data_IF_845753403139
#
_entry.id   IF_845753403139
#
_cell.length_a   1.000
_cell.length_b   1.000
_cell.length_c   1.000
_cell.angle_alpha   90.00
_cell.angle_beta   90.00
_cell.angle_gamma   90.00
#
_symmetry.space_group_name_H-M   'P 1'
#
loop_
_entity.id
_entity.type
_entity.pdbx_description
1 polymer ?
#
# COMPACT_ATOMS: atom_id res chain seq x y z
N UNK A 1 4.75 -9.89 -2.26
CA UNK A 1 3.80 -11.03 -3.04
C UNK A 1 2.44 -10.30 -3.18
N UNK A 2 2.00 -10.20 -1.80
CA UNK A 2 0.70 -9.08 -1.65
C UNK A 2 0.14 -8.13 -1.85
N UNK A 3 1.19 -7.33 -1.78
CA UNK A 3 0.88 -5.42 -2.43
C UNK A 3 0.90 -6.00 -3.95
N UNK A 4 1.98 -6.29 -4.33
CA UNK A 4 2.10 -6.66 -6.27
C UNK A 4 0.55 -6.94 -6.30
N UNK A 5 0.18 -8.18 -5.53
CA UNK A 5 -1.00 -9.29 -6.50
C UNK A 5 -2.52 -7.93 -6.07
N UNK A 6 -2.45 -7.07 -5.00
CA UNK A 6 -3.80 -6.57 -4.72
C UNK A 6 -3.37 -5.06 -5.82
N UNK A 7 -2.31 -4.51 -5.36
CA UNK A 7 -2.27 -3.71 -6.97
C UNK A 7 -2.52 -3.76 -8.15
N UNK A 8 -1.87 -5.02 -8.78
CA UNK A 8 -1.98 -5.28 -10.11
C UNK A 8 -3.48 -5.72 -10.36
N UNK A 9 -4.15 -5.99 -9.41
CA UNK A 9 -5.90 -6.93 -9.70
C UNK A 9 -6.92 -5.45 -9.64
N UNK A 10 -6.04 -4.24 -8.42
CA UNK A 10 -6.96 -3.44 -8.34
C UNK A 10 -6.81 -2.46 -9.60
N UNK A 11 -5.81 -2.22 -10.18
CA UNK A 11 -5.30 -1.22 -10.94
C UNK A 11 -6.08 -0.99 -12.41
N UNK A 12 -6.80 -1.93 -12.90
CA UNK A 12 -7.79 -2.05 -13.81
C UNK A 12 -8.70 -1.06 -13.62
N UNK A 13 -8.95 -1.00 -12.37
CA UNK A 13 -10.42 -0.59 -12.09
C UNK A 13 -10.41 0.72 -11.04
N UNK A 14 -9.34 1.32 -10.91
CA UNK A 14 -8.99 2.65 -10.25
C UNK A 14 -9.61 3.87 -10.92
N UNK A 15 -10.54 4.47 -10.25
CA UNK A 15 -11.17 5.57 -10.56
C UNK A 15 -12.54 5.61 -11.43
N UNK A 16 -12.92 4.39 -11.37
CA UNK A 16 -14.15 4.05 -11.29
C UNK A 16 -14.98 3.80 -10.05
N UNK A 17 -16.51 4.06 -10.44
CA UNK A 17 -17.26 3.90 -8.94
C UNK A 17 -17.73 1.93 -9.11
N UNK A 18 -17.75 1.61 -8.05
CA UNK A 18 -18.65 0.31 -7.84
C UNK A 18 -19.78 -0.28 -8.88
N UNK A 19 -20.39 0.90 -9.23
CA UNK A 19 -21.58 0.73 -10.07
C UNK A 19 -20.90 0.62 -11.39
N UNK A 20 -20.04 1.04 -11.77
CA UNK A 20 -19.51 1.19 -13.48
C UNK A 20 -18.41 0.00 -13.02
N UNK A 21 -17.90 -0.52 -12.25
CA UNK A 21 -17.44 -1.77 -12.14
C UNK A 21 -18.09 -3.06 -12.19
N UNK A 22 -18.68 -2.91 -11.60
CA UNK A 22 -20.41 -4.19 -11.54
C UNK A 22 -20.43 -4.26 -12.93
N UNK A 23 -20.74 -2.96 -13.48
CA UNK A 23 -21.85 -3.08 -15.13
C UNK A 23 -20.86 -3.63 -15.92
N UNK A 24 -19.79 -3.04 -16.17
CA UNK A 24 -18.55 -3.28 -17.12
C UNK A 24 -17.80 -5.02 -17.08
N UNK A 25 -17.49 -4.94 -15.59
CA UNK A 25 -16.33 -6.65 -15.05
C UNK A 25 -16.66 -7.26 -14.19
N UNK A 26 -18.65 -7.21 -13.68
CA UNK A 26 -19.12 -8.10 -12.96
C UNK A 26 -17.91 -7.83 -11.36
N UNK A 27 -17.69 -8.70 -10.83
CA UNK A 27 -16.61 -8.94 -9.77
C UNK A 27 -15.70 -9.08 -10.40
N UNK A 28 -14.33 -8.24 -10.18
CA UNK A 28 -12.71 -8.32 -10.72
C UNK A 28 -12.37 -9.49 -10.06
N UNK A 29 -11.93 -11.22 -10.71
CA UNK A 29 -11.86 -11.96 -10.29
C UNK A 29 -10.15 -12.48 -10.88
N UNK A 30 -10.30 -11.96 -11.62
CA UNK A 30 -9.02 -12.39 -12.87
C UNK A 30 -8.42 -10.87 -13.10
N UNK A 31 -7.04 -10.97 -12.72
CA UNK A 31 -5.87 -9.72 -13.70
C UNK A 31 -6.26 -9.31 -15.14
N UNK A 32 -6.89 -7.94 -15.42
CA UNK A 32 -7.25 -7.71 -16.63
C UNK A 32 -6.30 -6.16 -16.97
N UNK A 33 -6.07 -5.80 -18.28
CA UNK A 33 -5.69 -5.01 -18.80
C UNK A 33 -6.36 -3.79 -18.49
N UNK A 34 -5.74 -2.59 -18.34
CA UNK A 34 -6.49 -1.57 -18.05
C UNK A 34 -7.40 -0.85 -19.25
N UNK A 35 -8.21 -0.80 -19.17
CA UNK A 35 -9.05 -0.36 -20.45
C UNK A 35 -8.80 0.51 -21.53
N UNK A 36 -9.20 0.61 -22.48
CA UNK A 36 -8.90 1.38 -23.50
C UNK A 36 -9.56 3.32 -22.90
N UNK A 37 -8.47 4.32 -23.12
CA UNK A 37 -8.97 5.27 -22.31
C UNK A 37 -8.82 5.65 -20.79
N UNK A 38 -8.69 4.87 -20.02
CA UNK A 38 -8.25 4.74 -18.69
C UNK A 38 -6.99 5.55 -18.62
N UNK A 39 -6.67 6.20 -16.90
CA UNK A 39 -5.08 6.60 -17.08
C UNK A 39 -4.19 5.85 -16.92
N UNK A 40 -4.49 4.59 -16.49
CA UNK A 40 -3.64 3.46 -16.96
C UNK A 40 -3.49 2.88 -17.81
N UNK A 41 -4.16 2.90 -19.27
CA UNK A 41 -4.28 2.61 -20.32
C UNK A 41 -2.80 2.59 -21.28
N UNK A 42 -2.83 0.94 -21.37
CA UNK A 42 -1.37 0.85 -21.59
C UNK A 42 -0.18 -0.55 -20.66
N UNK A 43 -1.32 -0.53 -19.72
CA UNK A 43 -1.10 -1.70 -18.78
C UNK A 43 -1.30 -2.99 -18.95
N UNK A 44 -0.80 -4.16 -19.05
CA UNK A 44 -1.47 -5.29 -18.79
C UNK A 44 -2.25 -6.13 -18.08
N UNK A 45 -2.72 -6.97 -18.51
CA UNK A 45 -2.91 -8.34 -17.20
C UNK A 45 -1.41 -8.29 -16.30
N UNK A 46 -1.43 -8.40 -15.29
CA UNK A 46 -0.45 -8.74 -13.67
C UNK A 46 0.24 -7.53 -13.79
N UNK A 47 0.55 -6.14 -14.31
CA UNK A 47 0.86 -5.18 -14.19
C UNK A 47 0.91 -4.51 -13.04
N UNK A 48 1.71 -3.64 -12.48
CA UNK A 48 0.99 -2.79 -11.07
C UNK A 48 1.08 -1.62 -11.44
N UNK A 49 0.97 -0.94 -10.73
CA UNK A 49 1.30 0.52 -10.56
C UNK A 49 2.29 1.22 -9.83
N UNK A 50 2.97 2.32 -9.05
CA UNK A 50 3.22 3.09 -7.82
C UNK A 50 3.53 2.59 -6.86
N UNK A 51 2.07 2.10 -6.14
CA UNK A 51 2.08 0.82 -5.26
C UNK A 51 3.16 0.19 -5.14
N UNK A 52 3.44 -0.63 -5.79
CA UNK A 52 3.91 -1.92 -5.86
C UNK A 52 5.85 -1.20 -6.16
N UNK A 53 5.69 -0.60 -7.17
CA UNK A 53 7.05 0.11 -7.37
C UNK A 53 7.84 0.99 -5.92
N UNK A 54 6.59 1.22 -5.62
CA UNK A 54 7.92 2.50 -4.20
C UNK A 54 7.61 1.76 -3.14
N UNK A 55 6.69 0.24 -3.32
CA UNK A 55 6.84 -0.30 -2.15
C UNK A 55 8.25 -1.69 -2.38
N UNK A 56 8.96 -1.71 -3.57
CA UNK A 56 10.26 -2.18 -4.19
C UNK A 56 11.12 -1.39 -3.82
N UNK A 57 10.87 0.01 -4.26
CA UNK A 57 12.28 1.17 -4.02
C UNK A 57 12.35 1.32 -2.24
N UNK A 58 11.42 1.28 -1.59
CA UNK A 58 11.51 0.97 0.11
C UNK A 58 12.18 -0.08 0.84
N UNK A 59 11.73 -1.23 0.17
CA UNK A 59 12.04 -2.52 0.24
C UNK A 59 14.09 -2.42 0.11
N UNK A 60 14.19 -2.78 -1.58
CA UNK A 60 15.21 -2.04 -2.02
C UNK A 60 16.39 -1.23 -1.07
N UNK A 61 16.23 -0.26 -0.71
CA UNK A 61 16.50 1.03 0.00
C UNK A 61 16.97 0.37 1.69
N UNK A 62 16.12 -0.74 2.11
CA UNK A 62 16.46 -0.99 3.33
C UNK A 62 17.11 -2.22 3.40
N UNK A 63 17.58 -2.77 2.56
CA UNK A 63 18.59 -3.96 2.38
C UNK A 63 19.52 -3.73 1.57
N UNK A 64 19.59 -2.39 0.79
CA UNK A 64 21.01 -1.76 0.54
C UNK A 64 21.85 -1.08 1.75
N UNK A 65 21.07 -0.39 2.37
CA UNK A 65 21.32 0.13 3.79
C UNK A 65 21.52 -0.87 4.88
N UNK A 66 21.08 -1.68 4.43
CA UNK A 66 20.92 -2.90 5.99
C UNK A 66 20.02 -2.31 7.08
N UNK A 67 19.44 -1.41 6.88
CA UNK A 67 18.18 -0.67 7.63
C UNK A 67 18.26 0.43 7.31
N UNK A 68 17.00 1.05 7.83
CA UNK A 68 16.11 2.24 7.60
C UNK A 68 17.32 3.35 7.25
N UNK A 69 17.41 3.96 6.06
CA UNK A 69 18.16 5.56 5.99
C UNK A 69 17.02 6.13 5.41
N UNK A 70 16.64 7.35 5.31
CA UNK A 70 15.88 7.98 4.65
C UNK A 70 16.74 8.89 3.35
N UNK A 71 17.85 9.15 3.85
CA UNK A 71 18.04 9.67 2.29
C UNK A 71 18.93 8.42 1.35
N UNK A 72 18.57 7.29 2.07
CA UNK A 72 19.06 6.15 1.24
C UNK A 72 17.44 6.11 0.33
N UNK A 73 16.71 6.11 1.08
CA UNK A 73 15.16 5.97 0.52
C UNK A 73 14.43 6.82 -0.62
N UNK A 74 15.10 8.51 -0.07
CA UNK A 74 15.07 9.80 -1.36
C UNK A 74 15.95 9.20 -2.33
N UNK A 75 16.97 9.33 -2.15
CA UNK A 75 18.11 8.76 -3.40
C UNK A 75 17.04 7.71 -4.33
N UNK A 76 16.79 6.53 -3.87
CA UNK A 76 15.66 5.60 -4.80
C UNK A 76 14.98 6.40 -5.75
N UNK A 77 13.70 7.08 -4.62
CA UNK A 77 12.83 7.68 -5.21
C UNK A 77 13.24 8.46 -6.35
N UNK A 78 14.28 9.14 -6.37
CA UNK A 78 14.79 10.63 -6.65
C UNK A 78 15.13 9.67 -8.32
N UNK A 79 16.11 8.43 -8.42
CA UNK A 79 16.89 8.22 -9.45
C UNK A 79 15.21 7.38 -9.97
N UNK A 80 14.79 6.68 -9.80
CA UNK A 80 13.12 6.49 -10.48
C UNK A 80 12.11 7.51 -11.04
N UNK A 81 12.54 8.42 -10.42
CA UNK A 81 11.64 9.91 -10.95
C UNK A 81 12.25 10.56 -12.10
N UNK A 82 13.86 9.93 -12.19
CA UNK A 82 14.92 10.38 -13.24
C UNK A 82 14.62 9.64 -14.67
N UNK A 83 13.82 8.25 -14.32
CA UNK A 83 13.51 7.95 -15.70
C UNK A 83 12.53 8.20 -16.30
N UNK A 84 11.14 8.62 -15.32
CA UNK A 84 10.12 9.54 -16.39
C UNK A 84 10.47 10.04 -17.03
N UNK A 85 11.55 11.25 -17.61
CA UNK A 85 12.05 11.56 -18.40
C UNK A 85 12.58 11.13 -19.86
N UNK A 86 12.58 9.75 -19.54
CA UNK A 86 13.05 8.78 -20.81
C UNK A 86 12.07 8.31 -21.23
N UNK A 87 10.87 7.44 -20.20
CA UNK A 87 9.23 7.20 -20.93
C UNK A 87 8.64 7.58 -19.63
N UNK A 88 7.36 8.62 -19.77
CA UNK A 88 6.39 8.47 -18.82
C UNK A 88 5.90 7.52 -18.05
N UNK A 89 5.97 6.08 -18.96
CA UNK A 89 4.77 5.14 -18.35
C UNK A 89 5.79 4.61 -17.55
N UNK A 90 6.87 5.02 -17.08
CA UNK A 90 7.80 4.22 -16.17
C UNK A 90 7.61 5.26 -14.34
N UNK A 91 6.56 6.12 -14.53
CA UNK A 91 6.31 6.34 -13.73
C UNK A 91 4.39 5.63 -12.66
N UNK A 92 4.46 5.13 -13.87
CA UNK A 92 2.96 3.99 -13.13
C UNK A 92 2.27 4.46 -12.82
N UNK A 93 1.29 5.31 -12.86
CA UNK A 93 0.95 6.20 -12.31
C UNK A 93 0.77 6.86 -11.26
N UNK A 94 1.73 7.05 -10.94
CA UNK A 94 2.53 8.19 -9.48
C UNK A 94 1.63 8.99 -8.97
N UNK A 95 0.37 9.83 -8.83
CA UNK A 95 0.16 10.31 -7.65
C UNK A 95 0.74 11.39 -7.90
N UNK A 96 -0.03 13.16 -7.23
CA UNK A 96 0.15 14.19 -7.74
C UNK A 96 1.33 14.57 -6.54
N UNK A 97 1.49 14.03 -5.44
CA UNK A 97 2.19 14.43 -4.29
C UNK A 97 3.62 13.93 -4.24
N UNK A 98 3.54 12.68 -4.88
CA UNK A 98 4.86 11.88 -4.63
C UNK A 98 5.41 12.59 -5.96
N UNK A 99 4.86 12.79 -7.25
CA UNK A 99 5.31 13.09 -8.49
C UNK A 99 5.81 14.74 -8.00
N UNK A 100 5.34 15.57 -7.14
CA UNK A 100 5.72 16.60 -7.53
C UNK A 100 7.16 17.01 -6.15
N UNK A 101 7.14 15.92 -5.21
CA UNK A 101 7.93 15.68 -4.32
C UNK A 101 8.96 15.41 -4.96
N UNK A 102 8.86 13.87 -5.99
CA UNK A 102 10.68 13.46 -6.64
C UNK A 102 10.93 14.42 -7.44
N UNK A 103 9.94 15.28 -8.74
CA UNK A 103 10.47 16.16 -8.97
C UNK A 103 11.33 17.21 -8.36
N UNK A 104 10.67 17.88 -6.98
CA UNK A 104 11.48 19.01 -6.35
C UNK A 104 12.50 17.96 -5.76
N UNK A 105 12.81 16.89 -5.58
CA UNK A 105 14.03 16.28 -5.22
C UNK A 105 15.37 16.67 -6.44
N UNK A 106 14.65 15.98 -7.44
CA UNK A 106 15.69 16.03 -9.27
C UNK A 106 16.23 17.24 -9.13
N UNK A 107 15.33 18.93 -8.73
CA UNK A 107 16.27 19.74 -8.61
C UNK A 107 17.15 20.41 -7.42
N UNK A 108 17.08 19.26 -6.78
CA UNK A 108 18.51 19.56 -5.80
C UNK A 108 17.39 20.04 -4.28
N UNK A 109 16.07 20.32 -4.36
CA UNK A 109 15.30 20.25 -3.41
C UNK A 109 15.72 19.17 -2.14
N UNK A 110 16.12 19.16 -0.54
CA UNK A 110 16.39 18.23 0.34
C UNK A 110 15.33 17.51 0.54
N UNK A 111 15.49 16.09 0.60
CA UNK A 111 14.13 15.52 1.17
C UNK A 111 13.01 15.50 1.98
N UNK A 112 13.98 16.44 3.25
CA UNK A 112 13.10 17.12 4.29
C UNK A 112 11.91 18.10 3.86
N UNK A 113 12.25 18.72 2.97
CA UNK A 113 11.63 19.77 2.41
C UNK A 113 10.46 19.41 0.96
N UNK A 114 10.89 18.26 0.41
CA UNK A 114 10.20 17.79 -0.27
C UNK A 114 8.37 17.41 -0.32
N UNK A 115 8.55 16.89 0.74
CA UNK A 115 7.09 16.31 0.63
C UNK A 115 5.89 17.68 0.99
N UNK A 116 4.59 17.24 0.22
CA UNK A 116 3.69 18.02 0.23
C UNK A 116 2.72 18.01 1.58
N UNK A 117 1.86 18.85 1.95
CA UNK A 117 0.57 18.31 2.79
C UNK A 117 -0.60 18.41 2.62
N UNK A 118 -0.48 16.58 1.82
CA UNK A 118 -1.55 16.49 1.32
C UNK A 118 -2.47 14.88 1.71
N UNK A 119 -3.02 14.56 2.23
CA UNK A 119 -3.63 13.46 2.85
C UNK A 119 -4.10 12.25 2.19
N UNK A 120 -3.09 12.32 0.93
CA UNK A 120 -3.46 11.20 0.32
C UNK A 120 -2.68 9.83 0.64
N UNK A 121 -3.08 8.59 0.40
CA UNK A 121 -2.29 7.06 0.77
C UNK A 121 -1.27 6.77 0.16
N UNK A 122 -0.50 7.41 -0.71
CA UNK A 122 0.80 7.00 -1.04
C UNK A 122 1.89 6.76 -0.32
N UNK A 123 1.90 7.67 1.12
CA UNK A 123 2.84 6.68 1.79
C UNK A 123 2.13 6.05 3.02
N UNK A 124 0.92 5.45 2.69
CA UNK A 124 0.42 4.04 3.31
C UNK A 124 0.52 2.66 2.57
N UNK A 125 0.48 3.14 1.34
CA UNK A 125 0.25 2.09 0.24
C UNK A 125 1.41 0.98 0.31
N UNK A 126 2.96 1.90 0.15
CA UNK A 126 4.37 1.34 0.30
C UNK A 126 5.24 1.05 1.71
N UNK A 127 3.95 1.33 3.10
CA UNK A 127 4.73 0.97 4.30
C UNK A 127 4.92 -0.43 5.14
N UNK A 128 4.63 -1.38 4.25
CA UNK A 128 4.73 -3.04 4.45
C UNK A 128 6.32 -3.46 4.64
N UNK A 129 6.95 -2.78 4.08
CA UNK A 129 8.35 -3.53 4.07
C UNK A 129 9.36 -3.10 5.81
N UNK A 130 8.78 -1.65 6.31
CA UNK A 130 8.74 -0.81 7.64
C UNK A 130 8.18 -2.11 8.78
N UNK A 131 7.25 -2.20 8.11
CA UNK A 131 6.55 -3.57 9.35
C UNK A 131 6.91 -5.15 9.12
N UNK A 132 7.49 -5.11 7.92
CA UNK A 132 8.17 -6.67 7.59
C UNK A 132 9.60 -6.65 8.80
N UNK A 133 10.00 -5.71 8.14
CA UNK A 133 11.57 -5.78 8.91
C UNK A 133 11.88 -5.40 10.41
N UNK A 134 11.01 -4.28 11.29
CA UNK A 134 11.52 -4.19 12.35
C UNK A 134 10.02 -4.75 12.77
N UNK A 135 9.15 -6.27 12.86
CA UNK A 135 7.78 -6.74 13.48
C UNK A 135 8.85 -6.88 14.95
N UNK A 136 9.26 -7.44 15.62
CA UNK A 136 9.31 -7.00 17.08
C UNK A 136 9.66 -5.92 17.41
N UNK A 137 9.57 -4.96 17.02
CA UNK A 137 9.91 -3.69 17.83
C UNK A 137 9.02 -2.23 17.16
N UNK A 138 7.42 -2.18 17.78
CA UNK A 138 6.74 -1.28 17.11
C UNK A 138 7.11 -0.03 17.46
N UNK A 139 8.26 0.23 18.56
CA UNK A 139 8.33 2.14 18.66
C UNK A 139 9.37 2.11 17.12
N UNK A 140 9.94 1.16 17.10
CA UNK A 140 10.92 1.31 15.33
C UNK A 140 10.14 1.12 14.13
N UNK A 141 8.88 0.48 14.25
CA UNK A 141 8.19 0.44 13.32
C UNK A 141 7.33 1.56 13.10
N UNK A 142 6.46 2.25 14.41
CA UNK A 142 5.87 3.56 13.71
C UNK A 142 7.14 4.51 13.49
N UNK A 143 7.80 4.66 14.12
CA UNK A 143 9.03 5.96 13.83
C UNK A 143 9.38 5.73 12.69
N UNK A 144 9.98 4.73 11.84
CA UNK A 144 10.34 4.46 10.34
C UNK A 144 8.98 4.57 9.39
N UNK A 145 7.78 3.82 10.01
CA UNK A 145 6.62 4.38 8.95
C UNK A 145 6.19 6.14 8.80
N UNK A 146 6.45 6.51 10.42
CA UNK A 146 6.57 8.00 9.81
C UNK A 146 7.31 8.57 8.75
N UNK A 147 8.75 8.55 9.09
CA UNK A 147 9.84 9.31 8.89
C UNK A 147 9.84 8.46 7.35
N UNK A 148 9.74 7.87 6.91
CA UNK A 148 9.48 7.51 5.35
C UNK A 148 8.74 7.94 4.50
N UNK A 149 7.14 8.63 5.05
CA UNK A 149 6.09 9.55 4.29
C UNK A 149 7.17 10.66 4.05
N UNK A 150 8.04 11.26 4.81
CA UNK A 150 8.14 12.87 4.55
C UNK A 150 8.78 13.34 3.24
N UNK A 151 9.94 12.53 2.43
CA UNK A 151 9.94 12.46 1.63
C UNK A 151 8.68 13.45 0.36
N UNK A 152 7.96 12.42 0.67
CA UNK A 152 6.21 12.55 -0.27
C UNK A 152 5.39 13.45 0.09
N UNK A 153 5.11 12.78 1.65
CA UNK A 153 3.74 13.49 2.29
C UNK A 153 4.44 13.97 3.54
N UNK A 154 3.77 15.12 3.56
CA UNK A 154 4.03 15.58 5.45
C UNK A 154 2.89 15.74 5.99
N UNK A 155 1.13 15.71 5.59
CA UNK A 155 0.28 15.39 5.93
C UNK A 155 -0.04 14.46 7.03
N UNK A 156 -0.75 15.07 8.41
CA UNK A 156 -0.96 14.02 9.75
C UNK A 156 -1.27 13.06 8.77
N UNK A 157 -2.76 12.68 8.27
CA UNK A 157 -3.78 11.88 8.20
C UNK A 157 -2.65 10.83 7.16
N UNK A 158 -1.94 11.21 6.14
CA UNK A 158 -0.92 10.20 5.64
C UNK A 158 0.08 9.53 6.44
N UNK A 159 0.71 10.32 7.05
CA UNK A 159 1.66 10.03 8.10
C UNK A 159 0.86 8.78 9.11
N UNK A 160 -0.69 9.30 9.46
CA UNK A 160 -0.91 8.17 10.39
C UNK A 160 -1.67 7.16 9.52
N UNK A 161 -1.84 7.01 8.09
CA UNK A 161 -2.19 5.94 7.36
C UNK A 161 -0.90 4.73 7.31
N UNK A 162 0.80 5.57 6.64
CA UNK A 162 1.39 5.05 6.64
C UNK A 162 1.41 4.03 8.26
N UNK A 163 1.59 4.86 9.13
CA UNK A 163 1.82 4.06 10.93
C UNK A 163 0.86 3.06 11.18
N UNK A 164 -0.03 3.34 10.46
CA UNK A 164 -0.76 2.27 10.35
C UNK A 164 -0.91 1.23 9.47
N UNK A 165 -0.64 1.13 8.78
CA UNK A 165 -0.21 -0.16 7.58
C UNK A 165 0.68 -0.57 7.98
N UNK A 166 2.06 0.06 8.74
CA UNK A 166 2.85 -0.73 8.93
C UNK A 166 2.81 -1.80 10.33
N UNK A 167 2.32 -1.17 11.14
CA UNK A 167 2.13 -1.57 12.27
C UNK A 167 1.42 -2.41 12.48
N UNK A 168 0.38 -2.88 11.24
CA UNK A 168 -0.89 -3.37 11.10
C UNK A 168 0.07 -5.03 10.67
N UNK A 169 1.10 -4.68 9.49
CA UNK A 169 1.57 -5.87 9.17
C UNK A 169 2.67 -6.62 10.41
N UNK A 170 3.15 -5.55 10.92
CA UNK A 170 4.21 -6.16 11.73
C UNK A 170 3.36 -7.08 12.70
N UNK A 171 1.85 -6.47 13.59
CA UNK A 171 1.47 -7.59 14.29
C UNK A 171 0.57 -8.65 13.44
N UNK A 172 0.43 -8.58 11.91
CA UNK A 172 0.39 -9.90 11.43
C UNK A 172 1.10 -11.02 11.53
N UNK A 173 2.71 -10.44 11.64
CA UNK A 173 3.68 -11.50 11.71
C UNK A 173 3.57 -12.36 12.85
N UNK A 174 3.41 -11.82 14.23
CA UNK A 174 3.13 -11.67 15.41
C UNK A 174 1.65 -12.69 15.82
N UNK A 175 1.22 -12.91 14.80
CA UNK A 175 -0.41 -13.80 15.07
C UNK A 175 -1.01 -13.27 15.99
N UNK A 176 -1.44 -11.77 15.97
CA UNK A 176 -2.25 -11.34 17.22
C UNK A 176 -3.42 -11.55 15.97
N UNK A 177 -5.02 -11.43 16.44
CA UNK A 177 -6.48 -11.20 16.17
C UNK A 177 -6.51 -10.11 15.32
N UNK A 178 -7.45 -9.90 14.20
CA UNK A 178 -7.59 -8.91 13.79
C UNK A 178 -8.07 -7.73 14.26
N UNK A 179 -8.79 -8.16 15.27
CA UNK A 179 -9.28 -7.18 16.20
C UNK A 179 -8.29 -6.00 17.10
N UNK A 180 -7.15 -7.36 17.62
CA UNK A 180 -5.86 -6.63 17.68
C UNK A 180 -5.37 -5.69 17.11
N UNK A 181 -5.51 -6.23 15.90
CA UNK A 181 -4.66 -5.26 14.55
C UNK A 181 -4.91 -4.07 14.55
N UNK A 182 -6.66 -4.12 14.47
CA UNK A 182 -7.01 -2.92 13.80
C UNK A 182 -6.79 -1.91 15.30
N UNK A 183 -7.23 -2.34 16.64
CA UNK A 183 -6.83 -1.25 17.71
C UNK A 183 -5.82 -0.85 17.81
N UNK A 184 -4.84 -1.67 17.62
CA UNK A 184 -3.30 -1.08 18.03
C UNK A 184 -2.77 -0.32 16.86
N UNK A 185 -2.95 -0.28 15.49
CA UNK A 185 -2.97 -0.13 14.34
C UNK A 185 -3.45 1.49 14.80
N UNK A 186 -4.62 2.08 14.73
CA UNK A 186 -5.58 3.07 15.04
C UNK A 186 -4.83 3.76 16.44
N UNK A 187 -4.70 3.20 17.55
CA UNK A 187 -3.64 3.88 18.68
C UNK A 187 -2.39 4.28 18.55
N UNK A 188 -1.90 3.39 17.41
CA UNK A 188 -0.40 4.57 16.92
C UNK A 188 -0.53 5.55 16.35
N UNK A 189 -1.44 5.40 15.28
CA UNK A 189 -1.68 6.48 14.21
C UNK A 189 -2.02 7.27 15.19
N UNK A 190 -3.11 7.05 16.59
CA UNK A 190 -4.02 8.42 16.78
C UNK A 190 -2.92 9.44 17.27
N UNK A 191 -1.52 9.07 17.69
CA UNK A 191 -0.47 10.11 18.12
C UNK A 191 -0.31 11.07 16.39
N UNK A 192 -0.77 11.14 15.72
CA UNK A 192 -0.34 11.86 14.31
C UNK A 192 -1.93 12.45 13.99
N UNK A 193 -2.25 11.61 13.75
CA UNK A 193 -3.80 12.12 13.76
C UNK A 193 -5.14 11.11 13.96
N UNK A 194 -6.18 11.50 15.32
CA UNK A 194 -7.22 11.61 16.12
C UNK A 194 -8.30 10.91 15.05
N UNK A 195 -8.57 12.14 13.94
CA UNK A 195 -9.38 11.64 13.45
C UNK A 195 -9.45 10.53 12.49
N UNK A 196 -8.17 10.33 11.82
CA UNK A 196 -7.95 8.87 11.31
C UNK A 196 -7.44 7.55 11.90
N UNK A 197 -7.65 7.64 13.12
CA UNK A 197 -7.46 6.35 14.17
C UNK A 197 -8.91 6.52 14.44
N UNK A 198 -9.80 7.22 14.58
CA UNK A 198 -11.30 7.08 14.73
C UNK A 198 -11.86 6.41 13.73
N UNK A 199 -11.47 7.11 12.26
CA UNK A 199 -12.05 6.45 10.83
C UNK A 199 -11.56 4.65 10.72
N UNK A 200 -10.52 4.69 11.16
CA UNK A 200 -10.03 2.86 11.36
C UNK A 200 -10.70 2.28 12.21
N UNK A 201 -10.92 2.93 13.61
CA UNK A 201 -11.85 2.26 14.79
C UNK A 201 -13.00 1.59 13.78
N UNK A 202 -13.77 2.76 13.62
CA UNK A 202 -15.26 2.61 12.88
C UNK A 202 -15.29 1.44 12.23
N UNK A 203 -14.34 1.35 11.13
CA UNK A 203 -14.15 -0.22 10.37
C UNK A 203 -14.65 -1.34 11.13
N UNK A 204 -14.22 -1.63 12.98
CA UNK A 204 -14.90 -2.78 13.61
C UNK A 204 -16.46 -2.84 13.61
N UNK A 205 -17.36 -1.95 13.99
CA UNK A 205 -18.76 -1.55 13.68
C UNK A 205 -19.13 -1.87 12.23
N UNK A 206 -18.48 -1.70 11.17
CA UNK A 206 -19.35 -1.61 10.24
C UNK A 206 -19.23 -3.02 9.64
N UNK A 207 -18.56 -4.25 10.05
CA UNK A 207 -18.01 -5.73 10.07
C UNK A 207 -19.63 -6.15 9.54
N UNK A 208 -20.77 -6.10 10.33
CA UNK A 208 -21.94 -7.05 10.00
C UNK A 208 -22.96 -6.54 8.66
N UNK A 209 -22.90 -5.20 8.35
CA UNK A 209 -23.46 -4.59 7.44
C UNK A 209 -23.05 -5.13 5.84
N UNK A 210 -24.07 -5.33 4.45
CA UNK A 210 -23.82 -5.29 3.77
C UNK A 210 -22.30 -4.79 2.80
N UNK A 211 -20.84 -5.68 2.44
CA UNK A 211 -19.94 -4.80 2.02
C UNK A 211 -19.83 -3.46 1.23
N UNK A 212 -21.39 -3.63 0.45
CA UNK A 212 -21.14 -2.23 -0.18
C UNK A 212 -21.66 -1.16 0.52
N UNK A 213 -22.52 -1.31 1.52
CA UNK A 213 -22.93 -0.08 1.96
C UNK A 213 -22.27 0.25 3.18
N UNK A 214 -21.22 -0.89 4.02
CA UNK A 214 -20.20 -0.86 4.64
C UNK A 214 -18.92 -0.20 3.64
N UNK A 215 -18.68 -0.26 2.48
CA UNK A 215 -17.62 0.29 1.75
C UNK A 215 -18.15 1.54 1.30
N UNK A 216 -19.37 1.96 1.01
CA UNK A 216 -19.66 3.20 0.77
C UNK A 216 -19.88 3.92 1.62
N UNK A 217 -19.99 3.51 2.98
CA UNK A 217 -19.55 4.50 4.31
C UNK A 217 -18.27 5.17 4.57
N UNK A 218 -17.61 4.20 4.80
CA UNK A 218 -16.24 4.06 4.62
C UNK A 218 -15.79 4.77 3.57
N UNK A 219 -15.92 4.88 2.82
CA UNK A 219 -15.67 5.61 1.21
C UNK A 219 -14.22 5.26 0.63
N UNK A 220 -13.89 5.84 -0.25
CA UNK A 220 -12.52 4.67 -1.26
C UNK A 220 -11.60 5.91 -2.12
N UNK A 221 -12.16 7.07 -1.82
CA UNK A 221 -10.94 8.09 -2.37
C UNK A 221 -9.46 7.69 -2.06
N UNK A 222 -8.98 8.27 -2.62
CA UNK A 222 -7.16 8.45 -2.23
C UNK A 222 -6.36 9.16 -1.42
N UNK A 223 -8.09 9.62 -0.79
CA UNK A 223 -7.44 9.98 0.89
C UNK A 223 -6.71 8.71 1.98
N UNK A 224 -6.17 8.81 2.94
CA UNK A 224 -5.63 7.80 3.09
C UNK A 224 -6.64 7.78 4.65
N UNK A 225 -7.63 8.40 4.81
CA UNK A 225 -8.40 8.12 6.03
C UNK A 225 -9.37 7.32 5.44
N UNK A 226 -9.51 7.21 4.19
CA UNK A 226 -10.78 6.28 3.38
C UNK A 226 -9.89 5.20 2.77
N UNK A 227 -8.71 5.23 1.89
CA UNK A 227 -8.23 3.92 1.17
C UNK A 227 -7.92 2.82 2.33
N UNK A 228 -6.84 3.26 3.52
CA UNK A 228 -6.66 2.89 4.87
C UNK A 228 -7.73 1.97 5.70
N UNK A 229 -8.83 2.43 6.21
CA UNK A 229 -9.88 2.07 6.94
C UNK A 229 -10.61 0.68 5.51
N UNK A 230 -10.47 1.50 4.33
CA UNK A 230 -11.18 0.40 3.16
C UNK A 230 -10.67 -0.82 2.84
N UNK A 231 -9.35 -0.78 3.26
CA UNK A 231 -8.49 -1.79 3.04
C UNK A 231 -8.41 -2.40 3.89
N UNK A 232 -8.63 -1.79 5.59
CA UNK A 232 -8.39 -2.92 6.78
C UNK A 232 -9.81 -3.38 7.09
N UNK A 233 -10.92 -2.98 6.76
CA UNK A 233 -12.19 -3.66 6.15
C UNK A 233 -12.20 -5.12 5.61
N UNK A 234 -11.64 -4.81 4.11
CA UNK A 234 -11.55 -5.86 3.57
C UNK A 234 -10.81 -6.97 4.64
N UNK A 235 -9.70 -6.81 4.59
CA UNK A 235 -8.72 -7.67 5.62
C UNK A 235 -9.55 -8.38 6.73
N UNK A 236 -10.99 -7.44 7.68
CA UNK A 236 -10.90 -7.69 8.85
C UNK A 236 -12.31 -9.38 7.98
N UNK A 237 -12.68 -8.37 7.18
CA UNK A 237 -14.64 -9.33 7.03
C UNK A 237 -14.05 -10.29 6.08
N UNK A 238 -13.27 -10.49 4.94
CA UNK A 238 -13.20 -11.32 4.35
C UNK A 238 -11.92 -12.66 4.60
N UNK A 239 -11.63 -13.43 3.72
CA UNK A 239 -10.07 -14.34 3.33
C UNK A 239 -9.52 -14.12 2.96
N UNK A 240 -8.54 -14.29 2.29
CA UNK A 240 -7.43 -13.26 1.60
C UNK A 240 -7.95 -13.01 0.02
N UNK A 241 -8.49 -13.80 -0.94
CA UNK A 241 -8.45 -13.90 -2.00
C UNK A 241 -10.15 -12.81 -2.63
N UNK A 242 -11.08 -13.20 -1.58
CA UNK A 242 -11.93 -12.90 -1.61
C UNK A 242 -12.17 -11.25 -1.34
N UNK A 243 -11.06 -11.08 0.13
CA UNK A 243 -10.47 -9.71 0.25
C UNK A 243 -10.22 -8.91 -1.19
N UNK A 244 -9.22 -9.44 -1.76
CA UNK A 244 -8.61 -8.41 -2.72
C UNK A 244 -9.71 -8.30 -4.03
N UNK A 245 -10.87 -9.71 -4.48
CA UNK A 245 -11.87 -9.42 -5.03
C UNK A 245 -12.57 -8.24 -4.66
N UNK A 246 -13.17 -8.19 -3.42
CA UNK A 246 -14.03 -7.31 -3.20
C UNK A 246 -13.11 -6.10 -3.30
N UNK A 247 -11.99 -5.41 -3.10
CA UNK A 247 -10.99 -4.67 -2.75
C UNK A 247 -10.98 -3.61 -4.16
N UNK A 248 -10.67 -4.67 -5.30
CA UNK A 248 -10.84 -4.08 -6.41
C UNK A 248 -12.08 -4.42 -7.42
N UNK A 249 -13.24 -4.37 -7.00
CA UNK A 249 -14.53 -4.54 -6.96
C UNK A 249 -15.36 -2.91 -6.36
N UNK A 250 -14.07 -2.21 -5.70
CA UNK A 250 -15.30 -1.40 -4.66
C UNK A 250 -15.14 -0.25 -5.12
N UNK A 251 -14.66 0.22 -6.14
CA UNK A 251 -14.72 1.27 -6.53
C UNK A 251 -13.51 2.51 -6.30
N UNK A 252 -13.15 3.50 -6.61
CA UNK A 252 -12.60 4.35 -6.13
C UNK A 252 -11.06 4.21 -6.20
N UNK A 253 -9.91 4.10 -5.24
CA UNK A 253 -8.90 3.56 -4.87
C UNK A 253 -8.25 1.98 -4.99
N UNK A 254 -9.23 1.82 -6.22
CA UNK A 254 -8.99 0.55 -5.91
C UNK A 254 -7.73 -0.48 -5.79
N UNK A 255 -6.61 0.05 -6.64
CA UNK A 255 -5.42 -0.67 -6.66
C UNK A 255 -4.66 -0.37 -4.77
N UNK A 256 -4.41 0.49 -4.61
CA UNK A 256 -4.11 0.66 -3.27
C UNK A 256 -4.96 0.02 -1.74
N UNK A 257 -6.09 0.27 -2.50
CA UNK A 257 -6.76 -0.85 -1.57
C UNK A 257 -6.64 -1.98 -1.06
N UNK A 258 -6.33 -2.61 -2.57
CA UNK A 258 -6.30 -4.51 -2.66
C UNK A 258 -4.82 -4.66 -2.03
N UNK A 259 -4.11 -3.19 -2.64
CA UNK A 259 -2.50 -3.59 -2.47
C UNK A 259 -1.95 -3.59 -0.59
N UNK A 260 -2.80 -2.37 -0.14
CA UNK A 260 -2.92 -2.64 1.68
C UNK A 260 -3.15 -4.05 2.00
N UNK A 261 -4.47 -4.19 1.87
CA UNK A 261 -5.31 -5.36 2.27
C UNK A 261 -4.21 -6.53 1.65
N UNK A 262 -3.65 -6.84 0.79
CA UNK A 262 -2.60 -7.79 0.68
C UNK A 262 -1.75 -7.36 1.11
N UNK A 263 -0.97 -7.10 1.56
CA UNK A 263 -0.45 -6.19 2.22
C UNK A 263 -0.34 -6.99 3.90
N UNK A 264 -1.18 -6.76 4.20
CA UNK A 264 -1.65 -7.58 5.52
C UNK A 264 -1.83 -9.25 5.54
N UNK A 265 -2.66 -9.60 4.70
CA UNK A 265 -2.33 -10.99 4.54
C UNK A 265 -1.19 -11.61 3.87
N UNK A 266 -0.75 -11.36 3.22
CA UNK A 266 0.91 -11.66 3.02
C UNK A 266 1.76 -11.53 4.25
N UNK A 267 1.37 -10.55 5.15
CA UNK A 267 2.35 -11.04 6.84
C UNK A 267 1.59 -12.03 7.19
N UNK A 268 0.21 -12.09 7.45
CA UNK A 268 -0.66 -13.00 8.14
C UNK A 268 -0.46 -14.81 7.79
N UNK A 269 -0.36 -14.77 6.05
CA UNK A 269 -0.67 -16.57 6.07
C UNK A 269 0.34 -16.49 4.91
N UNK A 270 1.39 -15.42 4.31
CA UNK A 270 2.29 -15.85 3.62
C UNK A 270 2.13 -15.70 2.54
N UNK A 271 2.10 -16.82 1.12
CA UNK A 271 1.75 -16.87 -0.11
C UNK A 271 1.24 -17.70 -0.77
N UNK A 272 1.25 -18.49 -0.44
CA UNK A 272 0.11 -20.01 -0.62
C UNK A 272 -1.34 -19.68 -0.85
N UNK A 273 -1.95 -18.64 -0.32
CA UNK A 273 -3.29 -18.53 -0.50
C UNK A 273 -3.43 -17.51 -1.97
N UNK A 274 -2.62 -17.21 -3.01
CA UNK A 274 -2.63 -16.66 -4.22
C UNK A 274 -3.03 -17.32 -4.97
N UNK A 275 -3.80 -17.29 -5.77
CA UNK A 275 -4.11 -17.86 -7.01
C UNK A 275 -3.09 -18.00 -7.71
N UNK A 276 -2.29 -19.67 -8.61
CA UNK A 276 -1.39 -19.65 -9.57
C UNK A 276 -1.88 -18.72 -11.01
N UNK A 277 -2.73 -18.78 -11.06
CA UNK A 277 -3.27 -17.55 -12.26
C UNK A 277 -3.07 -16.42 -12.12
N UNK A 278 -2.96 -15.76 -10.74
CA UNK A 278 -2.36 -13.91 -10.55
C UNK A 278 -0.72 -14.21 -10.89
N UNK A 279 -0.75 -15.16 -10.14
CA UNK A 279 1.32 -15.16 -9.96
C UNK A 279 1.94 -15.59 -11.07
N UNK A 280 0.74 -16.38 -12.36
CA UNK A 280 1.35 -16.73 -13.65
C UNK A 280 1.16 -15.56 -14.83
N UNK A 281 0.41 -14.12 -14.69
CA UNK A 281 1.27 -13.13 -15.24
C UNK A 281 1.40 -12.21 -14.31
N UNK A 282 1.71 -12.24 -13.50
CA UNK A 282 1.96 -10.81 -12.67
C UNK A 282 3.50 -10.64 -12.78
N UNK A 283 3.69 -9.24 -12.99
CA UNK A 283 5.12 -8.81 -13.18
C UNK A 283 6.29 -8.41 -12.29
N UNK A 284 7.76 -8.84 -12.65
CA UNK A 284 8.39 -8.70 -11.88
C UNK A 284 8.60 -9.53 -10.80
N UNK A 285 7.90 -10.86 -10.73
CA UNK A 285 7.29 -11.71 -9.83
C UNK A 285 9.11 -12.06 -9.39
N UNK A 286 10.06 -12.66 -9.56
CA UNK A 286 11.56 -12.25 -9.40
C UNK A 286 11.63 -11.23 -8.35
N UNK A 287 12.14 -10.25 -9.19
CA UNK A 287 12.51 -9.00 -7.92
C UNK A 287 12.01 -9.18 -6.83
N UNK A 288 9.99 -9.33 -6.98
CA UNK A 288 9.84 -9.47 -5.93
C UNK A 288 10.19 -10.26 -4.95
N UNK A 289 10.35 -12.07 -5.09
CA UNK A 289 10.31 -12.86 -4.14
C UNK A 289 12.12 -12.70 -3.77
N UNK A 290 13.16 -12.14 -4.85
CA UNK A 290 13.81 -11.40 -4.14
C UNK A 290 14.23 -10.50 -2.72
N UNK A 291 13.35 -9.37 -2.98
CA UNK A 291 13.21 -8.51 -2.02
C UNK A 291 12.88 -9.19 -0.58
N UNK A 292 11.45 -9.83 -0.63
CA UNK A 292 11.28 -10.49 0.03
C UNK A 292 11.71 -11.19 0.70
N UNK A 293 12.84 -12.07 0.47
CA UNK A 293 13.65 -13.15 0.49
C UNK A 293 15.16 -12.81 1.54
N UNK A 294 15.58 -11.59 0.87
CA UNK A 294 16.58 -10.63 1.36
C UNK A 294 15.92 -9.37 2.56
N UNK A 295 14.64 -9.47 2.50
CA UNK A 295 14.34 -8.43 4.16
C UNK A 295 14.09 -9.66 4.44
N UNK A 296 13.95 -10.89 4.64
CA UNK A 296 13.03 -11.74 5.81
C UNK A 296 14.78 -12.31 6.49
N UNK A 297 15.60 -12.42 5.61
CA UNK A 297 17.13 -12.82 5.52
C UNK A 297 17.71 -11.22 7.07
N UNK A 298 17.82 -9.68 6.50
CA UNK A 298 17.52 -9.29 7.27
C UNK A 298 16.96 -9.07 8.52
N UNK A 299 15.71 -9.11 8.57
CA UNK A 299 15.20 -8.96 9.46
C UNK A 299 15.30 -9.89 11.18
N UNK A 300 15.91 -11.48 10.44
CA UNK A 300 16.21 -12.45 10.84
C UNK A 300 17.66 -12.06 11.69
N UNK A 301 18.71 -11.11 10.95
CA UNK A 301 20.01 -10.12 11.84
C UNK A 301 19.40 -9.54 12.33
N UNK A 302 18.76 -8.78 12.78
CA UNK A 302 18.62 -7.14 13.04
C UNK A 302 17.70 -7.59 14.62
N UNK A 303 16.85 -8.98 14.77
CA UNK A 303 16.01 -9.89 15.48
C UNK A 303 17.05 -11.01 16.44
N UNK A 304 17.86 -10.64 16.47
CA UNK A 304 19.37 -11.40 17.30
C UNK A 304 19.91 -10.55 18.46
#
# INVERSE_FOLDING_TARGET
>A
MGVAVGDALGMPTEGYTAREISSKFGMVREMMPAPEGHFHSGLTAGQFTDDTEETLLLAESLIDASGFSPDGFAEKLTSWGATWTLDERLNRGVGFATRSAVESMIRGKPWQQSGLNIPTCGAAMRAAPIGLLYHTNLNIVKSYADLQSLPTHTSAAARAGAVAVAVGVALCLTGFSKEMILRNAASQASRLDEYFAERLLWVGELLDLKPEDALGVIRNSPLAAETVPAAFYCFMRFEPEEALVMAASSGGDTDSIASIAGSLFGAAKGSRWIPESWLAVLEGRERIESAALCLSELSSSICR
#
